data_IF_277021376518
#
_entry.id   IF_277021376518
#
_cell.length_a   1.000
_cell.length_b   1.000
_cell.length_c   1.000
_cell.angle_alpha   90.00
_cell.angle_beta   90.00
_cell.angle_gamma   90.00
#
_symmetry.space_group_name_H-M   'P 1'
#
loop_
_entity.id
_entity.type
_entity.pdbx_description
1 polymer ?
#
# COMPACT_ATOMS: atom_id res chain seq x y z
N UNK A 1 -21.44 49.69 -12.04
CA UNK A 1 -20.89 48.16 -12.59
C UNK A 1 -21.62 47.59 -12.28
N UNK A 2 -22.26 46.69 -13.85
CA UNK A 2 -23.15 46.15 -13.54
C UNK A 2 -23.22 44.58 -12.56
N UNK A 3 -23.94 44.02 -11.31
CA UNK A 3 -24.15 42.17 -11.39
C UNK A 3 -25.62 42.16 -12.29
N UNK A 4 -25.67 41.17 -13.34
CA UNK A 4 -26.47 40.34 -14.18
C UNK A 4 -26.27 38.56 -13.49
N UNK A 5 -26.94 38.77 -12.52
CA UNK A 5 -27.70 37.06 -12.32
C UNK A 5 -28.63 36.68 -13.69
N UNK A 6 -28.43 35.80 -14.24
CA UNK A 6 -30.01 34.81 -15.07
C UNK A 6 -29.82 33.58 -14.38
N UNK A 7 -30.97 33.77 -13.90
CA UNK A 7 -32.16 32.46 -13.67
C UNK A 7 -32.11 31.65 -15.11
N UNK A 8 -32.01 30.17 -15.24
CA UNK A 8 -32.94 29.66 -15.91
C UNK A 8 -33.28 28.17 -15.57
N UNK A 9 -34.86 28.29 -15.17
CA UNK A 9 -36.09 26.90 -15.24
C UNK A 9 -35.36 26.30 -16.37
N UNK A 10 -35.93 25.04 -16.22
CA UNK A 10 -36.10 23.68 -17.39
C UNK A 10 -37.65 23.46 -16.74
N UNK A 11 -38.69 22.79 -17.54
CA UNK A 11 -39.68 22.24 -17.14
C UNK A 11 -39.55 20.84 -17.62
N UNK A 12 -40.47 19.63 -16.52
CA UNK A 12 -40.52 18.39 -16.58
C UNK A 12 -40.86 17.92 -17.81
N UNK A 13 -40.79 16.71 -18.74
CA UNK A 13 -41.56 15.43 -19.71
C UNK A 13 -40.92 14.35 -19.17
N UNK A 14 -41.52 13.33 -18.78
CA UNK A 14 -42.83 12.06 -18.83
C UNK A 14 -42.93 11.13 -19.44
N UNK A 15 -43.57 10.31 -19.35
CA UNK A 15 -43.50 8.87 -19.62
C UNK A 15 -42.70 7.79 -18.88
N UNK A 16 -43.23 6.49 -18.30
CA UNK A 16 -44.61 5.85 -18.47
C UNK A 16 -44.18 4.66 -19.23
N UNK A 17 -44.28 3.61 -19.14
CA UNK A 17 -44.92 2.40 -20.38
C UNK A 17 -43.93 1.37 -20.30
N UNK A 18 -43.96 0.21 -19.88
CA UNK A 18 -45.35 -0.83 -19.66
C UNK A 18 -45.14 -1.86 -18.57
N UNK A 19 -45.82 -2.40 -18.20
CA UNK A 19 -46.21 -3.83 -17.64
C UNK A 19 -46.64 -4.59 -19.32
N UNK A 20 -46.01 -5.78 -18.72
CA UNK A 20 -46.06 -7.21 -19.94
C UNK A 20 -46.09 -8.62 -19.24
N UNK A 21 -47.68 -9.02 -18.51
CA UNK A 21 -48.09 -10.19 -17.77
C UNK A 21 -47.92 -11.03 -19.45
N UNK A 22 -47.20 -12.30 -18.84
CA UNK A 22 -48.15 -13.50 -19.23
C UNK A 22 -47.18 -14.11 -18.92
N UNK A 23 -48.07 -15.53 -17.85
CA UNK A 23 -47.99 -16.93 -18.18
C UNK A 23 -46.84 -18.06 -17.18
N UNK A 24 -47.83 -18.33 -16.38
CA UNK A 24 -47.86 -19.95 -16.08
C UNK A 24 -47.35 -20.78 -17.25
N UNK A 25 -46.57 -21.58 -16.57
CA UNK A 25 -45.86 -22.92 -16.34
C UNK A 25 -44.74 -23.71 -15.67
N UNK A 26 -45.58 -24.71 -14.52
CA UNK A 26 -44.90 -25.62 -14.13
C UNK A 26 -44.95 -26.71 -14.72
N UNK A 27 -44.60 -27.67 -14.51
CA UNK A 27 -43.21 -27.93 -14.09
C UNK A 27 -42.66 -29.20 -14.74
N UNK A 28 -40.91 -28.89 -14.83
CA UNK A 28 -39.86 -29.61 -15.41
C UNK A 28 -38.89 -29.61 -14.33
N UNK A 29 -38.96 -31.18 -13.97
CA UNK A 29 -38.12 -31.76 -12.94
C UNK A 29 -37.29 -32.21 -13.84
N UNK A 30 -35.98 -31.35 -13.86
CA UNK A 30 -34.81 -31.81 -14.22
C UNK A 30 -33.99 -32.32 -13.24
N UNK A 31 -33.50 -33.70 -13.14
CA UNK A 31 -32.81 -34.94 -12.48
C UNK A 31 -31.55 -34.10 -12.73
N UNK A 32 -31.34 -33.11 -11.81
CA UNK A 32 -29.63 -32.90 -12.12
C UNK A 32 -28.30 -34.33 -11.57
N UNK A 33 -28.01 -34.76 -12.68
CA UNK A 33 -27.13 -35.77 -11.74
C UNK A 33 -26.09 -35.39 -10.68
N UNK A 34 -25.85 -36.46 -9.51
CA UNK A 34 -24.85 -36.17 -8.70
C UNK A 34 -23.85 -36.20 -9.20
N UNK A 35 -22.84 -35.24 -9.17
CA UNK A 35 -21.89 -34.51 -8.90
C UNK A 35 -21.36 -35.37 -8.28
N UNK A 36 -20.84 -36.53 -8.10
CA UNK A 36 -19.80 -37.06 -7.41
C UNK A 36 -18.34 -35.88 -6.75
N UNK A 37 -19.00 -35.58 -5.67
CA UNK A 37 -18.17 -34.45 -4.53
C UNK A 37 -16.80 -35.89 -4.25
N UNK A 38 -15.37 -35.97 -5.01
CA UNK A 38 -14.42 -36.73 -4.77
C UNK A 38 -14.31 -35.87 -3.26
N UNK A 39 -14.48 -36.69 -2.39
CA UNK A 39 -14.29 -36.30 -0.96
C UNK A 39 -12.55 -36.02 -1.30
N UNK A 40 -12.57 -34.70 -0.75
CA UNK A 40 -10.88 -34.09 -0.60
C UNK A 40 -10.55 -35.06 0.69
N UNK A 41 -9.35 -36.10 0.15
CA UNK A 41 -8.48 -36.26 0.63
C UNK A 41 -8.02 -35.90 2.81
N UNK A 42 -9.06 -36.42 3.07
CA UNK A 42 -8.83 -36.04 4.83
C UNK A 42 -7.40 -36.50 4.65
N UNK A 43 -6.26 -36.04 4.81
CA UNK A 43 -5.00 -36.10 4.58
C UNK A 43 -4.55 -37.05 6.26
N UNK A 44 -4.80 -38.64 6.03
CA UNK A 44 -4.66 -39.02 7.41
C UNK A 44 -3.34 -38.80 7.61
N UNK A 45 -3.57 -39.04 9.56
CA UNK A 45 -2.67 -38.54 10.16
C UNK A 45 -1.68 -38.82 10.11
N UNK A 46 -0.35 -38.87 9.51
CA UNK A 46 0.71 -39.50 9.42
C UNK A 46 1.65 -38.73 10.31
N UNK A 47 1.52 -38.50 11.30
CA UNK A 47 2.85 -37.22 12.33
C UNK A 47 4.07 -38.36 12.36
N UNK A 48 4.90 -37.97 10.96
CA UNK A 48 6.34 -38.29 10.84
C UNK A 48 6.91 -37.53 12.37
N UNK A 49 7.51 -38.33 13.19
CA UNK A 49 7.97 -37.58 14.39
C UNK A 49 9.35 -36.47 13.98
N UNK A 50 8.61 -35.66 13.74
CA UNK A 50 9.52 -33.98 13.96
C UNK A 50 8.91 -32.81 14.92
N UNK A 51 9.63 -32.16 15.54
CA UNK A 51 9.38 -31.56 16.67
C UNK A 51 8.20 -30.36 15.94
N UNK A 52 6.93 -30.43 16.98
CA UNK A 52 6.22 -29.34 16.00
C UNK A 52 6.40 -27.93 15.31
N UNK A 53 5.90 -27.70 14.26
CA UNK A 53 6.07 -26.58 13.64
C UNK A 53 5.53 -25.29 14.23
N UNK A 54 7.06 -24.41 14.76
CA UNK A 54 6.74 -23.19 15.70
C UNK A 54 5.60 -22.35 15.16
N UNK A 55 5.30 -22.29 13.78
CA UNK A 55 4.13 -21.35 13.81
C UNK A 55 3.17 -22.19 12.44
N UNK A 56 2.14 -21.90 12.56
CA UNK A 56 1.24 -22.30 11.58
C UNK A 56 1.87 -22.16 9.88
N UNK A 57 2.58 -21.40 9.78
CA UNK A 57 3.16 -20.52 8.13
C UNK A 57 3.98 -21.49 7.59
N UNK A 58 4.40 -21.31 6.43
CA UNK A 58 5.85 -21.91 5.92
C UNK A 58 6.85 -20.75 6.64
N UNK A 59 7.98 -21.35 7.54
CA UNK A 59 8.75 -20.80 8.47
C UNK A 59 10.25 -21.44 7.77
N UNK A 60 11.06 -19.92 7.57
CA UNK A 60 12.63 -20.39 7.36
C UNK A 60 13.27 -19.81 8.81
N UNK A 61 14.35 -20.81 9.27
CA UNK A 61 15.28 -20.11 10.32
C UNK A 61 16.06 -19.49 9.80
N UNK A 62 16.66 -18.41 10.44
CA UNK A 62 17.44 -16.95 10.47
C UNK A 62 17.87 -17.22 11.72
N UNK A 63 19.48 -16.70 11.33
CA UNK A 63 20.39 -16.36 12.85
C UNK A 63 20.08 -14.64 12.89
N UNK A 64 20.10 -14.23 13.89
CA UNK A 64 20.24 -13.00 14.30
C UNK A 64 20.89 -13.17 15.68
N UNK A 65 22.10 -11.82 15.47
CA UNK A 65 22.31 -11.05 16.69
C UNK A 65 22.16 -9.80 17.14
N UNK A 66 21.74 -9.84 18.40
CA UNK A 66 20.79 -8.74 18.95
C UNK A 66 21.26 -8.15 20.04
N UNK A 67 20.92 -7.08 20.55
CA UNK A 67 21.63 -6.31 21.59
C UNK A 67 20.86 -6.88 22.69
N UNK A 68 21.37 -7.43 24.05
CA UNK A 68 20.63 -7.45 25.23
C UNK A 68 19.35 -7.19 25.76
N UNK A 69 19.59 -5.61 25.31
CA UNK A 69 18.26 -4.82 25.70
C UNK A 69 17.35 -5.27 24.87
N UNK A 70 17.37 -5.34 22.97
CA UNK A 70 16.76 -5.80 22.74
C UNK A 70 15.80 -7.34 22.86
N UNK A 71 16.63 -7.88 23.66
CA UNK A 71 16.03 -9.29 23.85
C UNK A 71 15.53 -9.16 25.02
N UNK A 72 15.95 -8.67 26.36
CA UNK A 72 14.69 -7.98 27.40
C UNK A 72 13.42 -7.46 27.05
N UNK A 73 13.52 -6.71 25.82
CA UNK A 73 12.45 -5.83 25.38
C UNK A 73 11.64 -7.19 24.55
N UNK A 74 12.11 -8.41 23.74
CA UNK A 74 11.47 -9.28 23.46
C UNK A 74 10.61 -10.24 24.14
N UNK A 75 11.16 -10.20 25.59
CA UNK A 75 11.22 -11.12 26.35
C UNK A 75 9.60 -10.64 26.87
N UNK A 76 9.86 -9.38 27.52
CA UNK A 76 8.68 -9.02 28.03
C UNK A 76 7.07 -9.02 26.63
N UNK A 77 7.04 -9.38 25.37
CA UNK A 77 5.92 -9.41 24.90
C UNK A 77 5.63 -10.86 24.85
N UNK A 78 6.54 -11.69 24.83
CA UNK A 78 6.38 -13.35 24.52
C UNK A 78 7.63 -13.69 25.01
N UNK A 79 7.68 -15.03 26.41
CA UNK A 79 8.45 -15.92 26.51
C UNK A 79 9.45 -16.62 25.04
N UNK A 80 8.69 -16.61 24.15
CA UNK A 80 9.24 -17.30 23.34
C UNK A 80 9.44 -15.78 22.13
N UNK A 81 10.99 -15.74 21.78
CA UNK A 81 11.55 -14.12 21.32
C UNK A 81 10.88 -14.93 19.72
N UNK A 82 10.64 -15.81 18.99
CA UNK A 82 10.48 -15.82 17.68
C UNK A 82 8.87 -15.38 17.58
N UNK A 83 8.07 -15.62 18.89
CA UNK A 83 6.87 -15.40 18.69
C UNK A 83 6.65 -14.15 18.81
N UNK A 84 7.43 -13.16 19.49
CA UNK A 84 7.78 -12.01 20.00
C UNK A 84 7.94 -11.20 18.70
N UNK A 85 8.83 -11.65 18.00
CA UNK A 85 8.87 -10.63 16.76
C UNK A 85 7.96 -10.62 15.49
N UNK A 86 7.16 -11.87 15.86
CA UNK A 86 6.08 -12.15 14.82
C UNK A 86 5.13 -11.15 15.12
N UNK A 87 4.86 -10.93 16.23
CA UNK A 87 3.40 -10.58 17.13
C UNK A 87 4.10 -8.73 17.14
N UNK A 88 5.32 -7.90 17.10
CA UNK A 88 5.78 -6.68 16.56
C UNK A 88 5.82 -6.26 15.55
N UNK A 89 6.05 -7.89 14.47
CA UNK A 89 5.68 -7.28 13.26
C UNK A 89 4.59 -7.52 12.65
N UNK A 90 3.64 -8.48 12.98
CA UNK A 90 2.12 -7.78 13.06
C UNK A 90 1.31 -6.86 13.21
N UNK A 91 1.78 -6.23 14.48
CA UNK A 91 1.30 -5.07 15.08
C UNK A 91 1.89 -3.62 14.61
N UNK A 92 3.28 -4.01 13.95
CA UNK A 92 3.69 -2.64 12.92
C UNK A 92 3.01 -2.92 11.74
N UNK A 93 2.63 -4.12 11.07
CA UNK A 93 2.20 -4.16 9.54
C UNK A 93 0.29 -3.83 9.89
N UNK A 94 -0.34 -3.71 11.15
CA UNK A 94 -1.78 -3.64 11.37
C UNK A 94 -1.90 -2.32 11.28
N UNK A 95 -0.65 -1.50 11.65
CA UNK A 95 -0.86 0.39 11.92
C UNK A 95 -0.35 1.00 11.01
N UNK A 96 0.18 -0.22 9.57
CA UNK A 96 0.71 0.16 8.47
C UNK A 96 -0.83 0.26 7.59
N UNK A 97 -1.57 -0.87 7.67
CA UNK A 97 -2.43 -1.30 7.00
C UNK A 97 -4.21 -0.07 7.36
N UNK A 98 -4.25 0.32 8.69
CA UNK A 98 -4.93 1.34 8.80
C UNK A 98 -4.32 2.54 8.24
N UNK A 99 -5.09 2.54 7.20
CA UNK A 99 -5.33 3.61 6.35
C UNK A 99 -4.53 4.81 6.14
N UNK A 100 -3.64 4.52 6.64
CA UNK A 100 -2.53 5.04 5.94
C UNK A 100 -2.45 5.62 4.82
N UNK A 101 -1.65 6.65 3.90
CA UNK A 101 -2.01 6.89 2.21
C UNK A 101 -0.62 6.30 2.19
N UNK A 102 -0.23 5.75 1.19
CA UNK A 102 0.77 4.81 0.80
C UNK A 102 1.99 5.90 -0.22
N UNK A 103 1.16 7.74 0.04
CA UNK A 103 1.90 8.48 -0.38
C UNK A 103 1.08 9.94 0.01
N UNK A 104 2.25 10.82 0.85
CA UNK A 104 1.68 11.62 1.66
C UNK A 104 2.60 12.88 1.53
N UNK A 105 1.21 13.99 1.21
CA UNK A 105 1.82 15.43 1.34
C UNK A 105 2.22 16.09 3.32
N UNK A 106 3.50 15.56 3.28
CA UNK A 106 3.28 16.58 4.79
C UNK A 106 3.53 18.16 4.90
N UNK A 107 2.87 19.10 5.59
CA UNK A 107 2.77 20.26 5.79
C UNK A 107 4.43 20.70 6.33
N UNK A 108 5.61 21.01 5.80
CA UNK A 108 6.76 21.06 6.81
C UNK A 108 6.78 22.91 7.38
N UNK A 109 5.94 23.73 6.43
CA UNK A 109 6.12 25.29 6.42
C UNK A 109 4.70 25.88 5.90
N UNK A 110 3.92 27.13 6.16
CA UNK A 110 2.85 27.27 5.55
C UNK A 110 3.78 27.41 4.01
N UNK A 111 3.05 26.66 3.32
CA UNK A 111 2.97 26.99 1.86
C UNK A 111 3.53 25.69 1.29
N UNK A 112 4.29 25.19 2.18
CA UNK A 112 5.28 24.44 2.01
C UNK A 112 5.22 22.45 2.59
N UNK A 113 5.40 21.84 1.32
CA UNK A 113 4.76 20.64 2.08
C UNK A 113 6.03 19.36 1.26
N UNK A 114 6.45 18.16 2.08
CA UNK A 114 7.00 17.42 1.08
C UNK A 114 6.22 16.31 0.89
N UNK A 115 6.61 15.51 -0.03
CA UNK A 115 6.32 14.32 -0.33
C UNK A 115 6.99 13.10 0.22
N UNK A 116 6.02 12.32 1.33
CA UNK A 116 6.25 10.80 1.69
C UNK A 116 6.08 10.17 1.77
N UNK A 117 6.56 8.91 1.38
CA UNK A 117 6.22 7.56 0.55
C UNK A 117 6.43 6.47 1.39
N UNK A 118 5.59 5.11 1.35
CA UNK A 118 5.93 4.09 1.96
C UNK A 118 7.23 3.98 1.60
N UNK A 119 7.36 2.52 1.83
CA UNK A 119 8.74 1.40 1.61
C UNK A 119 8.07 0.84 0.01
N UNK A 120 8.96 0.75 -0.67
CA UNK A 120 8.92 0.92 -2.14
C UNK A 120 10.04 0.38 -2.90
N UNK A 121 10.60 -1.03 -3.39
CA UNK A 121 11.62 -1.41 -4.04
C UNK A 121 11.56 -0.72 -5.66
N UNK A 122 10.50 -0.83 -6.08
CA UNK A 122 10.46 -0.30 -8.05
C UNK A 122 10.88 1.19 -7.55
N UNK A 123 10.69 2.23 -6.46
CA UNK A 123 10.89 3.20 -6.88
C UNK A 123 12.68 3.83 -6.76
N UNK A 124 12.96 2.52 -6.09
CA UNK A 124 14.60 2.98 -5.76
C UNK A 124 15.57 2.32 -6.92
N UNK A 125 14.28 2.26 -8.47
CA UNK A 125 15.36 2.22 -9.46
C UNK A 125 15.52 2.97 -10.40
N UNK A 126 15.11 3.94 -10.19
CA UNK A 126 15.04 5.21 -10.40
C UNK A 126 16.00 6.18 -10.27
N UNK A 127 17.43 6.31 -11.27
CA UNK A 127 18.43 6.58 -10.85
C UNK A 127 18.54 7.79 -10.25
N UNK A 128 17.83 8.72 -10.69
CA UNK A 128 17.87 10.33 -10.08
C UNK A 128 16.97 10.17 -9.23
N UNK A 129 16.40 9.49 -8.11
CA UNK A 129 15.17 9.35 -7.43
C UNK A 129 15.65 8.70 -6.11
N UNK A 130 15.30 9.90 -4.61
CA UNK A 130 16.36 9.03 -3.41
C UNK A 130 15.57 8.72 -2.31
N UNK A 131 15.14 7.87 -1.95
CA UNK A 131 14.58 7.67 -1.01
C UNK A 131 14.71 7.82 0.25
N UNK A 132 14.67 8.53 1.52
CA UNK A 132 15.33 8.88 3.24
C UNK A 132 14.11 8.76 3.76
N UNK A 133 14.94 7.61 4.21
CA UNK A 133 14.10 7.32 5.76
C UNK A 133 13.93 8.09 6.68
N UNK A 134 12.79 8.93 7.33
CA UNK A 134 12.35 9.83 8.08
C UNK A 134 11.53 9.01 9.60
N UNK A 135 10.92 8.12 9.28
CA UNK A 135 10.74 7.26 10.63
C UNK A 135 10.68 5.85 9.88
N UNK A 136 10.96 4.69 10.39
CA UNK A 136 10.09 3.50 10.47
C UNK A 136 9.32 3.49 9.06
N UNK A 137 9.84 2.88 8.21
CA UNK A 137 8.75 2.80 6.44
C UNK A 137 8.46 3.97 6.06
N UNK A 138 8.93 4.92 6.60
CA UNK A 138 8.46 6.29 5.81
C UNK A 138 9.40 6.90 5.16
N UNK A 139 9.58 7.41 3.56
CA UNK A 139 10.79 7.52 3.23
C UNK A 139 9.92 9.61 2.54
N UNK A 140 10.94 9.97 2.96
CA UNK A 140 10.88 11.39 1.89
C UNK A 140 11.44 11.28 0.35
N UNK A 141 10.78 11.25 -0.19
CA UNK A 141 11.29 11.82 -2.03
C UNK A 141 12.24 12.97 -2.36
N UNK A 142 13.72 12.61 -2.68
CA UNK A 142 14.33 14.00 -3.22
C UNK A 142 14.63 13.53 -4.38
N UNK A 143 15.32 14.76 -5.39
CA UNK A 143 15.53 14.37 -6.54
C UNK A 143 16.66 15.01 -6.94
N UNK A 144 17.45 14.59 -7.84
CA UNK A 144 18.84 14.99 -8.29
C UNK A 144 18.75 16.33 -9.04
N UNK A 145 19.41 17.40 -8.84
CA UNK A 145 19.53 18.54 -9.37
C UNK A 145 19.65 18.26 -10.63
N UNK A 146 18.84 19.11 -11.61
CA UNK A 146 18.53 19.44 -12.65
C UNK A 146 17.25 17.70 -13.38
N UNK A 147 17.12 17.59 -12.33
CA UNK A 147 15.37 16.12 -12.45
C UNK A 147 14.44 17.15 -11.68
N UNK A 148 12.93 17.32 -12.43
CA UNK A 148 12.28 18.04 -11.97
C UNK A 148 10.77 17.05 -11.71
N UNK A 149 9.89 17.33 -11.36
CA UNK A 149 8.29 16.66 -11.75
C UNK A 149 7.83 15.68 -12.61
N UNK A 150 8.29 16.17 -13.61
CA UNK A 150 7.93 15.96 -14.80
C UNK A 150 8.70 14.73 -15.23
N UNK A 151 10.26 14.76 -15.00
CA UNK A 151 11.40 13.31 -15.05
C UNK A 151 10.75 12.61 -14.08
N UNK A 152 10.21 12.60 -13.16
CA UNK A 152 10.08 11.87 -12.11
C UNK A 152 8.39 10.84 -12.72
N UNK A 153 7.61 12.00 -12.82
CA UNK A 153 6.16 11.41 -13.13
C UNK A 153 6.15 10.26 -14.52
N UNK A 154 7.17 10.54 -15.76
CA UNK A 154 7.64 10.08 -16.97
C UNK A 154 8.28 9.02 -15.81
N UNK A 155 9.44 8.77 -15.35
CA UNK A 155 10.10 7.51 -15.06
C UNK A 155 9.28 6.47 -14.02
N UNK A 156 8.03 7.35 -13.27
CA UNK A 156 7.00 6.16 -12.22
C UNK A 156 6.09 5.61 -13.40
N UNK A 157 5.70 6.31 -14.30
CA UNK A 157 4.89 5.72 -15.78
C UNK A 157 5.29 4.72 -15.96
N UNK A 158 6.52 4.59 -16.77
CA UNK A 158 7.71 3.68 -16.96
C UNK A 158 7.36 2.69 -16.36
N UNK A 159 8.28 2.67 -14.97
CA UNK A 159 7.98 1.24 -13.77
C UNK A 159 6.47 0.57 -13.75
N UNK A 160 5.56 1.69 -13.62
CA UNK A 160 4.27 1.37 -13.38
C UNK A 160 3.45 0.45 -14.77
N UNK A 161 4.52 0.14 -16.08
CA UNK A 161 4.10 -0.91 -17.31
C UNK A 161 4.97 -1.85 -16.57
N UNK A 162 5.94 -1.75 -16.52
CA UNK A 162 7.03 -2.95 -16.09
C UNK A 162 6.42 -4.05 -14.77
N UNK A 163 5.20 -2.93 -13.93
CA UNK A 163 5.29 -3.90 -12.47
C UNK A 163 3.92 -4.73 -12.93
N UNK A 164 4.10 -6.67 -12.93
CA UNK A 164 3.13 -7.20 -13.01
C UNK A 164 1.52 -7.08 -12.26
N UNK A 165 0.69 -7.12 -12.87
CA UNK A 165 -0.78 -6.89 -12.27
C UNK A 165 -0.83 -7.52 -10.87
N UNK A 166 -0.13 -8.33 -10.50
CA UNK A 166 -0.16 -9.37 -9.37
C UNK A 166 0.34 -8.41 -8.31
N UNK A 167 1.19 -8.08 -8.43
CA UNK A 167 1.50 -6.76 -7.15
C UNK A 167 0.48 -5.14 -6.71
N UNK A 168 -0.22 -5.77 -6.70
CA UNK A 168 -1.52 -4.82 -6.22
C UNK A 168 -1.09 -3.05 -5.33
N UNK A 169 -0.13 -3.61 -4.19
CA UNK A 169 0.21 -2.84 -3.39
C UNK A 169 1.47 -1.65 -3.81
N UNK A 170 2.30 -2.55 -4.71
CA UNK A 170 3.27 -1.77 -5.29
C UNK A 170 2.23 -0.51 -6.21
N UNK A 171 1.68 -0.88 -7.05
CA UNK A 171 0.47 -0.53 -8.20
C UNK A 171 -0.16 0.70 -7.73
N UNK A 172 -0.56 0.22 -6.49
CA UNK A 172 -1.66 1.44 -5.24
C UNK A 172 -0.36 2.26 -5.64
N UNK A 173 0.52 2.12 -4.90
CA UNK A 173 1.37 3.25 -4.34
C UNK A 173 1.61 4.25 -5.29
N UNK A 174 2.26 3.83 -6.79
CA UNK A 174 2.84 4.57 -8.09
C UNK A 174 1.84 5.00 -8.70
N UNK A 175 0.43 4.58 -8.57
CA UNK A 175 -1.18 5.39 -8.61
C UNK A 175 -1.27 6.49 -7.72
N UNK A 176 -0.95 6.40 -6.99
CA UNK A 176 -1.05 6.95 -5.68
C UNK A 176 0.25 8.52 -6.20
N UNK A 177 0.92 7.90 -6.38
CA UNK A 177 2.34 9.51 -6.68
C UNK A 177 1.98 9.54 -7.77
N UNK A 178 1.49 9.45 -8.67
CA UNK A 178 1.00 9.56 -9.85
C UNK A 178 -0.01 10.87 -9.63
N UNK A 179 -0.88 10.58 -8.92
CA UNK A 179 -2.25 11.48 -9.01
C UNK A 179 -1.59 12.51 -7.70
N UNK A 180 -0.97 12.48 -6.74
CA UNK A 180 -0.20 13.74 -6.12
C UNK A 180 0.50 14.28 -6.93
N UNK A 181 1.26 13.94 -7.58
CA UNK A 181 2.35 14.55 -8.50
C UNK A 181 1.27 15.42 -9.70
N UNK A 182 0.20 14.87 -10.14
CA UNK A 182 -0.79 15.31 -11.63
C UNK A 182 -1.48 16.51 -10.66
N UNK A 183 -1.80 16.15 -8.86
CA UNK A 183 -2.90 17.55 -8.43
C UNK A 183 -1.92 18.64 -8.03
N UNK A 184 -0.58 18.57 -7.96
CA UNK A 184 0.40 19.11 -7.66
C UNK A 184 0.83 20.22 -8.82
N UNK A 185 1.00 19.40 -10.12
CA UNK A 185 1.10 20.18 -11.09
C UNK A 185 -0.08 21.03 -11.34
N UNK A 186 -1.47 20.56 -11.48
CA UNK A 186 -2.77 20.78 -11.80
C UNK A 186 -2.86 22.53 -11.09
N UNK A 187 -2.33 22.50 -9.84
CA UNK A 187 -2.20 23.77 -9.27
C UNK A 187 -1.14 25.06 -8.64
N UNK A 188 -0.51 24.49 -9.78
CA UNK A 188 1.04 25.55 -9.76
C UNK A 188 1.79 25.31 -8.63
N UNK A 189 1.44 24.51 -7.58
CA UNK A 189 1.97 24.30 -5.91
C UNK A 189 3.18 24.06 -6.03
N UNK A 190 3.70 23.46 -7.41
CA UNK A 190 5.07 22.87 -7.15
C UNK A 190 6.55 23.54 -7.27
N UNK A 191 6.83 23.59 -6.03
CA UNK A 191 8.02 24.39 -5.87
C UNK A 191 9.42 23.31 -5.76
N UNK A 192 10.53 23.17 -5.99
CA UNK A 192 11.48 22.35 -6.04
C UNK A 192 12.77 23.43 -4.87
N UNK A 193 12.75 23.06 -3.68
CA UNK A 193 13.46 23.45 -2.70
C UNK A 193 14.64 22.61 -2.48
N UNK A 194 15.87 23.38 -2.57
CA UNK A 194 17.16 21.94 -1.96
C UNK A 194 17.36 22.07 -0.59
N UNK A 195 17.36 20.62 -0.44
CA UNK A 195 17.35 19.90 0.98
C UNK A 195 18.80 19.89 1.22
N UNK A 196 19.30 20.10 2.41
CA UNK A 196 20.39 19.45 2.58
C UNK A 196 20.30 18.62 4.23
N UNK A 197 21.18 17.61 3.54
CA UNK A 197 21.42 16.05 4.34
C UNK A 197 22.26 16.07 5.19
N UNK A 198 22.69 16.29 6.50
CA UNK A 198 24.05 16.26 7.35
C UNK A 198 24.42 14.90 7.57
N UNK A 199 25.23 14.48 7.09
CA UNK A 199 25.69 12.61 8.20
C UNK A 199 26.39 13.22 9.65
N UNK A 200 25.31 12.55 10.28
CA UNK A 200 26.00 12.57 11.70
C UNK A 200 27.06 11.69 12.03
N UNK A 201 27.92 11.55 12.65
CA UNK A 201 28.81 10.52 12.91
C UNK A 201 28.20 9.80 13.69
N UNK A 202 27.89 8.64 14.01
CA UNK A 202 27.36 7.89 15.28
C UNK A 202 28.30 7.85 16.40
N UNK A 203 28.92 8.63 16.85
CA UNK A 203 30.09 8.43 17.90
C UNK A 203 29.27 8.39 18.86
N UNK A 204 28.38 7.56 19.38
CA UNK A 204 28.18 7.64 20.86
C UNK A 204 29.47 7.36 21.67
N UNK A 205 29.57 8.42 22.18
CA UNK A 205 30.42 8.55 23.78
C UNK A 205 30.02 7.33 24.74
N UNK A 206 31.26 6.10 24.85
CA UNK A 206 31.41 5.22 25.83
C UNK A 206 30.90 5.40 27.22
#
# INVERSE_FOLDING_TARGET
MHLSVRRETFPGSGAASALTERRCGMPGIITVPAATVKPVPTSDNRYGGGRPPKFDEPSRPITVTLPESTLQGLQKIDPDRGRAIVRLTQEALRDQEQEQPLVEVLEMAPNTGLIVVGPSLTLQRIPFLHLVEVSPTRFLIALDTGNDYRALELAVRDILEEVPAAETRERALLNQLLDVTKKLRQSERVSMAEILLVKLDGKRKR
#
